data_IF_992762641932
#
_entry.id   IF_992762641932
#
_cell.length_a   1.000
_cell.length_b   1.000
_cell.length_c   1.000
_cell.angle_alpha   90.00
_cell.angle_beta   90.00
_cell.angle_gamma   90.00
#
_symmetry.space_group_name_H-M   'P 1'
#
loop_
_entity.id
_entity.type
_entity.pdbx_description
1 polymer ?
#
# COMPACT_ATOMS: atom_id res chain seq x y z
N UNK A 1 7.61 34.01 -3.62
CA UNK A 1 8.90 32.99 -3.01
C UNK A 1 8.62 32.47 -1.92
N UNK A 2 7.61 30.94 -1.91
CA UNK A 2 7.19 30.56 -0.65
C UNK A 2 8.47 29.70 -0.38
N UNK A 3 8.76 29.67 0.92
CA UNK A 3 9.95 28.69 1.04
C UNK A 3 9.14 27.45 1.32
N UNK A 4 9.40 26.33 0.66
CA UNK A 4 8.90 25.31 0.49
C UNK A 4 9.90 24.50 1.66
N UNK A 5 9.35 24.55 3.01
CA UNK A 5 9.71 23.84 4.15
C UNK A 5 9.77 22.08 3.97
N UNK A 6 11.09 22.03 3.60
CA UNK A 6 11.16 20.65 3.18
C UNK A 6 11.35 19.82 4.65
N UNK A 7 10.81 19.18 5.11
CA UNK A 7 10.58 18.18 6.25
C UNK A 7 11.99 17.57 7.01
N UNK A 8 12.51 17.80 7.48
CA UNK A 8 13.83 16.97 8.73
C UNK A 8 13.98 15.36 8.63
N UNK A 9 14.74 15.33 7.88
CA UNK A 9 14.90 14.03 7.56
C UNK A 9 14.32 13.11 8.86
N UNK A 10 14.65 13.19 9.76
CA UNK A 10 14.57 12.97 10.65
C UNK A 10 12.81 12.38 11.46
N UNK A 11 11.82 13.96 10.95
CA UNK A 11 10.28 13.47 10.63
C UNK A 11 9.99 12.41 10.01
N UNK A 12 11.10 12.02 8.98
CA UNK A 12 10.27 11.57 7.71
C UNK A 12 10.84 10.56 8.40
N UNK A 13 11.65 10.18 8.86
CA UNK A 13 11.96 8.20 9.00
C UNK A 13 10.99 8.02 10.34
N UNK A 14 10.77 9.48 11.17
CA UNK A 14 9.94 8.77 12.36
C UNK A 14 8.60 7.87 11.58
N UNK A 15 7.76 9.16 10.86
CA UNK A 15 6.93 8.83 10.01
C UNK A 15 6.68 7.60 9.41
N UNK A 16 7.76 7.30 9.14
CA UNK A 16 7.94 5.93 8.27
C UNK A 16 8.23 4.85 9.21
N UNK A 17 8.37 4.86 10.46
CA UNK A 17 8.85 3.99 11.07
C UNK A 17 7.06 3.48 11.78
N UNK A 18 6.57 5.10 12.14
CA UNK A 18 4.96 4.73 12.48
C UNK A 18 4.37 4.41 11.38
N UNK A 19 4.32 4.61 10.11
CA UNK A 19 3.35 3.65 9.48
C UNK A 19 3.01 2.20 9.62
N UNK A 20 4.72 2.21 9.12
CA UNK A 20 5.17 0.62 8.81
C UNK A 20 4.77 0.06 10.02
N UNK A 21 4.51 0.08 11.34
CA UNK A 21 4.34 -0.28 12.32
C UNK A 21 3.05 -0.36 12.69
N UNK A 22 1.93 0.67 11.81
CA UNK A 22 0.40 0.56 12.08
C UNK A 22 0.22 -0.42 10.62
N UNK A 23 0.65 -0.39 9.94
CA UNK A 23 0.78 -1.23 8.57
C UNK A 23 0.75 -2.71 8.82
N UNK A 24 1.96 -3.05 9.83
CA UNK A 24 2.39 -4.81 10.04
C UNK A 24 0.89 -4.73 10.94
N UNK A 25 0.47 -3.93 11.87
CA UNK A 25 -0.82 -4.17 12.75
C UNK A 25 -1.84 -4.56 11.63
N UNK A 26 -2.24 -3.84 10.84
CA UNK A 26 -3.52 -3.94 10.11
C UNK A 26 -3.37 -5.11 9.70
N UNK A 27 -1.87 -5.61 9.32
CA UNK A 27 -1.42 -6.65 8.38
C UNK A 27 -1.88 -7.59 9.28
N UNK A 28 -1.70 -7.62 10.18
CA UNK A 28 -1.88 -9.28 11.52
C UNK A 28 -3.47 -8.85 11.20
N UNK A 29 -4.46 -7.65 11.55
CA UNK A 29 -5.60 -7.88 11.49
C UNK A 29 -6.67 -8.51 10.04
N UNK A 30 -5.86 -8.59 8.77
CA UNK A 30 -5.93 -9.27 8.16
C UNK A 30 -6.31 -10.41 8.00
N UNK A 31 -5.18 -10.99 8.72
CA UNK A 31 -5.00 -12.65 9.18
C UNK A 31 -6.20 -13.14 10.03
N UNK A 32 -6.42 -12.38 11.05
CA UNK A 32 -7.73 -12.83 11.91
C UNK A 32 -8.99 -12.45 11.47
N UNK A 33 -9.09 -11.87 10.68
CA UNK A 33 -10.03 -11.33 9.66
C UNK A 33 -10.68 -12.17 8.59
N UNK A 34 -9.84 -13.14 8.22
CA UNK A 34 -9.87 -13.88 6.89
C UNK A 34 -10.06 -12.88 5.56
N UNK A 35 -8.79 -12.22 5.52
CA UNK A 35 -8.88 -11.15 4.43
C UNK A 35 -9.95 -9.78 4.21
N UNK A 36 -11.02 -9.77 5.42
CA UNK A 36 -11.85 -8.61 5.75
C UNK A 36 -10.77 -7.46 5.80
N UNK A 37 -9.95 -7.87 6.27
CA UNK A 37 -8.95 -6.80 7.48
C UNK A 37 -8.34 -5.77 6.29
N UNK A 38 -8.46 -6.65 5.13
CA UNK A 38 -7.47 -5.72 3.88
C UNK A 38 -7.50 -4.34 3.72
N UNK A 39 -8.59 -3.92 3.68
CA UNK A 39 -9.11 -2.61 4.08
C UNK A 39 -7.96 -1.73 4.88
N UNK A 40 -8.01 -2.09 5.99
CA UNK A 40 -7.24 -1.72 7.03
C UNK A 40 -5.86 -1.29 6.56
N UNK A 41 -4.93 -2.00 5.87
CA UNK A 41 -4.00 -2.29 5.48
C UNK A 41 -3.45 -1.05 4.40
N UNK A 42 -4.59 -1.31 3.51
CA UNK A 42 -5.00 -0.36 2.04
C UNK A 42 -4.63 1.19 2.64
N UNK A 43 -5.97 1.60 4.09
CA UNK A 43 -5.81 2.58 4.19
C UNK A 43 -4.54 3.32 4.74
N UNK A 44 -4.27 2.31 6.28
CA UNK A 44 -2.87 2.80 6.25
C UNK A 44 -1.77 3.63 5.44
N UNK A 45 -1.54 2.21 4.91
CA UNK A 45 -0.08 2.37 3.40
C UNK A 45 -0.45 3.57 3.14
N UNK A 46 -1.72 3.58 2.27
CA UNK A 46 -1.85 4.97 1.39
C UNK A 46 -2.38 6.54 2.11
N UNK A 47 -2.38 6.31 3.70
CA UNK A 47 -2.49 7.33 4.35
C UNK A 47 -0.63 7.89 4.74
N UNK A 48 -0.32 7.06 5.14
CA UNK A 48 1.35 7.13 5.13
C UNK A 48 2.06 7.69 4.00
N UNK A 49 1.89 6.86 2.52
CA UNK A 49 1.94 7.31 1.03
C UNK A 49 1.63 9.15 0.85
N UNK A 50 0.85 9.34 1.21
CA UNK A 50 0.25 10.70 0.71
C UNK A 50 0.42 11.71 2.34
N UNK A 51 0.45 11.08 3.31
CA UNK A 51 1.11 11.88 4.24
C UNK A 51 2.94 12.53 4.35
N UNK A 52 3.90 11.09 3.97
CA UNK A 52 5.25 11.38 3.61
C UNK A 52 5.67 12.16 2.29
N UNK A 53 4.44 11.94 1.38
CA UNK A 53 4.56 12.54 -0.20
C UNK A 53 5.66 12.96 -0.04
N UNK A 54 6.55 11.56 -0.64
CA UNK A 54 8.14 11.18 -1.08
C UNK A 54 7.60 10.13 -2.24
N UNK A 55 8.41 10.35 -3.27
CA UNK A 55 9.36 9.05 -4.34
C UNK A 55 8.86 7.95 -4.03
N UNK A 56 9.32 7.58 -2.87
CA UNK A 56 9.71 6.34 -2.12
C UNK A 56 8.81 6.04 -0.47
N UNK A 57 7.91 6.48 -0.38
CA UNK A 57 7.23 6.54 1.00
C UNK A 57 6.39 5.13 1.45
N UNK A 58 5.37 4.54 0.20
CA UNK A 58 4.61 3.45 -0.02
C UNK A 58 5.53 2.07 0.33
N UNK A 59 7.04 2.49 -0.65
CA UNK A 59 7.38 1.35 -0.88
C UNK A 59 8.42 1.01 0.65
N UNK A 60 9.00 2.07 1.44
CA UNK A 60 9.40 2.29 2.75
C UNK A 60 8.65 1.49 3.72
N UNK A 61 7.46 1.86 3.75
CA UNK A 61 6.26 1.60 4.44
C UNK A 61 6.31 0.19 4.34
N UNK A 62 5.82 0.04 3.00
CA UNK A 62 5.87 -1.64 2.80
C UNK A 62 6.82 -2.84 2.99
N UNK A 63 8.13 -2.02 2.79
CA UNK A 63 9.29 -2.85 3.09
C UNK A 63 9.77 -3.36 4.40
N UNK A 64 9.56 -2.28 5.28
CA UNK A 64 9.42 -2.73 6.37
C UNK A 64 8.11 -3.14 7.27
N UNK A 65 6.82 -2.95 7.10
CA UNK A 65 6.33 -3.62 7.65
C UNK A 65 6.05 -4.81 7.09
N UNK A 66 6.16 -5.28 5.28
CA UNK A 66 6.66 -6.97 4.73
C UNK A 66 7.44 -7.42 5.61
N UNK A 67 8.69 -7.06 5.91
CA UNK A 67 9.44 -7.79 6.71
C UNK A 67 9.08 -8.48 8.14
N UNK A 68 8.80 -6.97 8.95
CA UNK A 68 8.52 -7.35 10.58
C UNK A 68 7.25 -8.82 10.19
N UNK A 69 6.28 -8.43 8.99
CA UNK A 69 5.07 -9.61 8.76
C UNK A 69 5.60 -11.02 8.25
N UNK A 70 6.67 -10.47 7.68
CA UNK A 70 7.60 -12.18 6.84
C UNK A 70 7.87 -13.06 7.74
N UNK A 71 8.58 -12.61 9.19
CA UNK A 71 9.12 -13.49 9.73
C UNK A 71 8.36 -14.13 10.61
N UNK A 72 7.03 -13.80 10.85
CA UNK A 72 5.72 -14.88 11.00
C UNK A 72 5.61 -16.05 10.26
N UNK A 73 5.96 -15.90 9.11
CA UNK A 73 5.50 -16.70 7.99
C UNK A 73 6.33 -17.42 7.60
N UNK A 74 5.97 -19.09 7.30
CA UNK A 74 7.06 -19.97 6.53
C UNK A 74 7.78 -19.89 4.92
N UNK A 75 6.43 -18.56 4.38
CA UNK A 75 6.26 -18.38 3.07
C UNK A 75 6.96 -16.77 3.29
N UNK A 76 8.15 -16.80 3.48
CA UNK A 76 8.84 -15.36 4.19
C UNK A 76 8.39 -14.41 2.67
N UNK A 77 9.27 -14.89 1.93
CA UNK A 77 9.94 -14.61 0.33
C UNK A 77 8.21 -14.03 -0.64
N UNK A 78 7.29 -15.34 -0.12
CA UNK A 78 6.03 -14.70 -1.01
C UNK A 78 5.50 -13.49 -0.08
N UNK A 79 5.18 -13.44 1.06
CA UNK A 79 4.56 -12.13 1.83
C UNK A 79 5.45 -11.19 1.65
N UNK A 80 6.76 -11.22 1.96
CA UNK A 80 7.75 -9.51 1.47
C UNK A 80 7.73 -9.10 0.13
N UNK A 81 8.02 -10.18 -1.02
CA UNK A 81 7.98 -9.76 -2.37
C UNK A 81 6.03 -9.36 -2.60
N UNK A 82 5.21 -9.89 -2.36
CA UNK A 82 3.79 -9.29 -2.33
C UNK A 82 3.68 -7.54 -1.53
N UNK A 83 4.06 -7.41 -0.82
CA UNK A 83 4.23 -6.04 -0.03
C UNK A 83 5.39 -4.95 -0.66
N UNK A 84 6.50 -5.74 -1.02
CA UNK A 84 6.94 -4.94 -2.11
C UNK A 84 7.37 -4.37 -3.36
N UNK A 85 6.39 -5.30 -4.11
CA UNK A 85 5.57 -5.25 -5.14
C UNK A 85 4.69 -3.89 -5.15
N UNK A 86 3.95 -4.26 -4.26
CA UNK A 86 2.49 -2.98 -4.33
C UNK A 86 3.07 -1.94 -3.61
N UNK A 87 4.47 -1.65 -2.59
CA UNK A 87 4.56 -0.45 -2.47
C UNK A 87 5.78 0.09 -3.60
N UNK A 88 6.17 -0.76 -4.62
CA UNK A 88 7.01 0.22 -5.41
C UNK A 88 5.76 0.54 -6.24
N UNK A 89 4.89 -0.70 -6.65
CA UNK A 89 3.91 0.14 -7.94
C UNK A 89 2.73 1.18 -7.55
N UNK A 90 2.90 1.57 -6.02
CA UNK A 90 2.14 2.93 -5.53
C UNK A 90 3.09 3.97 -5.77
N UNK A 91 4.46 3.70 -5.87
CA UNK A 91 5.49 4.93 -5.87
C UNK A 91 5.24 5.70 -7.14
N UNK A 92 5.92 4.46 -7.96
CA UNK A 92 5.78 4.41 -9.38
C UNK A 92 5.07 5.36 -9.97
N UNK A 93 3.53 4.53 -9.69
CA UNK A 93 2.39 5.29 -10.66
C UNK A 93 2.18 6.52 -9.99
N UNK A 94 2.18 6.80 -8.53
CA UNK A 94 2.08 8.07 -8.02
C UNK A 94 3.23 9.28 -8.38
N UNK A 95 4.17 8.46 -8.58
CA UNK A 95 5.89 10.02 -9.21
C UNK A 95 4.96 10.40 -10.56
N UNK A 96 4.83 9.35 -11.95
CA UNK A 96 4.60 9.82 -12.80
C UNK A 96 3.31 10.20 -13.09
N UNK A 97 1.97 10.01 -12.40
CA UNK A 97 1.28 10.62 -12.07
C UNK A 97 0.78 11.96 -11.75
N UNK A 98 2.25 12.37 -10.77
CA UNK A 98 2.04 13.76 -9.90
C UNK A 98 1.07 13.82 -8.69
N UNK A 99 0.82 12.53 -8.50
CA UNK A 99 0.09 12.27 -7.06
C UNK A 99 0.92 13.08 -5.99
N UNK A 100 2.15 12.74 -5.94
CA UNK A 100 3.10 13.33 -4.45
C UNK A 100 2.89 14.51 -5.12
N UNK A 101 3.46 15.56 -6.24
CA UNK A 101 3.00 16.80 -6.19
C UNK A 101 1.85 17.75 -5.96
N UNK A 102 1.05 17.14 -6.49
CA UNK A 102 -0.70 17.69 -5.85
C UNK A 102 -0.76 17.19 -4.42
N UNK A 103 -0.05 16.27 -3.87
CA UNK A 103 -0.01 16.12 -2.31
C UNK A 103 0.45 17.09 -1.45
N UNK A 104 1.46 17.40 -2.42
CA UNK A 104 2.51 18.72 -1.67
C UNK A 104 1.62 19.97 -1.91
N UNK A 105 1.00 20.21 -2.68
CA UNK A 105 -0.07 21.28 -2.39
C UNK A 105 -1.69 21.10 -1.92
N UNK A 106 -1.71 20.05 -1.21
CA UNK A 106 -3.08 19.47 -0.58
C UNK A 106 -4.19 19.37 -1.41
N UNK A 107 -3.72 18.51 -2.54
CA UNK A 107 -4.65 18.62 -3.50
C UNK A 107 -5.01 16.66 -3.74
N UNK A 108 -5.71 16.16 -3.64
CA UNK A 108 -6.07 15.00 -3.80
C UNK A 108 -7.19 14.45 -4.54
N UNK A 109 -6.68 14.31 -6.24
CA UNK A 109 -6.84 13.77 -6.56
C UNK A 109 -7.78 12.24 -6.56
N UNK A 110 -8.76 11.72 -6.76
CA UNK A 110 -9.58 10.37 -6.41
C UNK A 110 -9.03 9.52 -7.01
N UNK A 111 -9.55 10.15 -8.56
CA UNK A 111 -9.46 8.84 -9.94
C UNK A 111 -7.23 8.37 -10.05
N UNK A 112 -6.76 9.04 -10.09
CA UNK A 112 -5.46 8.13 -10.23
C UNK A 112 -5.25 7.89 -8.96
N UNK A 113 -5.29 8.17 -8.03
CA UNK A 113 -5.24 7.01 -6.47
C UNK A 113 -5.64 6.23 -6.37
N UNK A 114 -7.25 6.23 -6.69
CA UNK A 114 -8.01 4.65 -7.00
C UNK A 114 -7.59 3.69 -7.72
N UNK A 115 -7.07 4.34 -8.98
CA UNK A 115 -6.59 3.40 -10.04
C UNK A 115 -5.20 2.80 -9.56
N UNK A 116 -4.71 3.46 -8.91
CA UNK A 116 -3.15 3.28 -8.75
C UNK A 116 -3.53 2.13 -7.56
N UNK A 117 -4.20 2.27 -6.75
CA UNK A 117 -4.26 0.81 -5.36
C UNK A 117 -4.99 -0.03 -5.72
N UNK A 118 -5.84 -0.16 -7.11
CA UNK A 118 -6.28 -1.05 -7.56
C UNK A 118 -5.56 -2.22 -8.53
N UNK A 119 -3.95 -1.16 -9.63
CA UNK A 119 -3.26 -1.80 -9.77
C UNK A 119 -2.73 -2.25 -9.03
N UNK A 120 -2.08 -1.84 -8.21
CA UNK A 120 -0.75 -2.06 -7.35
C UNK A 120 -1.40 -3.53 -6.53
N UNK A 121 -2.50 -3.73 -5.91
CA UNK A 121 -3.09 -4.67 -5.57
C UNK A 121 -3.13 -6.00 -6.41
N UNK A 122 -3.65 -5.60 -7.60
CA UNK A 122 -3.33 -6.84 -9.02
C UNK A 122 -2.06 -7.43 -9.12
N UNK A 123 -1.21 -6.33 -9.21
CA UNK A 123 0.26 -6.98 -9.25
C UNK A 123 0.92 -7.69 -8.11
N UNK A 124 0.27 -7.31 -7.26
CA UNK A 124 0.73 -8.17 -6.14
C UNK A 124 0.04 -9.15 -6.13
N UNK A 125 -1.37 -9.68 -6.36
CA UNK A 125 -1.60 -10.67 -6.79
C UNK A 125 -1.05 -11.65 -8.01
N UNK A 126 -0.96 -11.32 -8.91
CA UNK A 126 -0.29 -11.92 -9.85
C UNK A 126 1.26 -12.46 -9.43
N UNK A 127 1.76 -11.28 -8.49
CA UNK A 127 3.22 -11.76 -8.07
C UNK A 127 3.00 -12.90 -7.41
N UNK A 128 1.95 -13.63 -6.19
CA UNK A 128 2.00 -14.40 -5.83
C UNK A 128 1.23 -15.38 -6.28
N UNK A 129 0.38 -15.49 -7.19
CA UNK A 129 0.05 -16.57 -8.53
C UNK A 129 1.46 -17.03 -8.92
N UNK A 130 2.48 -16.20 -9.32
CA UNK A 130 3.79 -16.81 -10.04
C UNK A 130 4.62 -17.59 -9.16
N UNK A 131 4.45 -16.96 -7.80
CA UNK A 131 5.36 -17.28 -6.49
C UNK A 131 5.10 -19.16 -6.26
N UNK A 132 4.01 -18.88 -6.33
CA UNK A 132 2.66 -20.23 -5.94
C UNK A 132 3.12 -21.03 -6.98
N UNK A 133 2.79 -21.19 -8.34
CA UNK A 133 3.14 -21.98 -9.16
C UNK A 133 4.26 -21.92 -9.52
N UNK A 134 5.59 -21.25 -9.62
CA UNK A 134 7.04 -20.99 -10.45
C UNK A 134 7.73 -21.86 -9.25
N UNK A 135 7.54 -21.30 -8.00
CA UNK A 135 8.42 -21.67 -6.32
C UNK A 135 8.07 -22.97 -5.72
N UNK A 136 6.72 -22.93 -5.39
CA UNK A 136 6.32 -24.14 -4.84
C UNK A 136 6.22 -25.12 -5.55
N UNK A 137 5.35 -24.68 -6.88
CA UNK A 137 5.16 -25.87 -7.91
C UNK A 137 3.59 -26.58 -8.12
N UNK A 138 3.16 -25.56 -7.25
CA UNK A 138 1.61 -25.26 -7.22
C UNK A 138 0.89 -25.66 -8.19
N UNK A 139 0.28 -26.53 -8.81
CA UNK A 139 -0.65 -26.05 -10.34
C UNK A 139 -1.98 -25.60 -9.57
N UNK A 140 -1.99 -24.30 -9.80
CA UNK A 140 -3.09 -23.29 -9.66
C UNK A 140 -3.51 -22.87 -10.65
N UNK A 141 -4.83 -23.32 -11.15
CA UNK A 141 -5.71 -22.49 -12.27
C UNK A 141 -5.79 -20.90 -11.77
N UNK A 142 -5.38 -19.99 -13.34
CA UNK A 142 -5.02 -18.95 -13.02
C UNK A 142 -6.56 -18.11 -13.07
N UNK A 143 -7.48 -19.09 -13.64
CA UNK A 143 -8.72 -18.39 -13.98
C UNK A 143 -9.77 -18.43 -12.12
N UNK A 144 -9.45 -19.40 -11.85
CA UNK A 144 -9.75 -19.91 -10.12
C UNK A 144 -9.11 -18.67 -9.45
N UNK A 145 -7.73 -18.85 -9.28
CA UNK A 145 -7.06 -17.53 -8.28
C UNK A 145 -7.88 -16.51 -8.92
N UNK A 146 -7.67 -15.63 -10.01
CA UNK A 146 -8.65 -14.43 -10.01
C UNK A 146 -9.70 -14.25 -9.45
N UNK A 147 -10.47 -15.26 -9.74
CA UNK A 147 -12.16 -15.07 -8.91
C UNK A 147 -12.15 -15.66 -7.17
N UNK A 148 -10.96 -16.09 -7.11
CA UNK A 148 -11.01 -15.87 -5.40
C UNK A 148 -11.63 -15.03 -4.77
N UNK A 149 -12.41 -15.49 -3.74
CA UNK A 149 -12.97 -14.33 -2.74
C UNK A 149 -11.32 -13.66 -1.95
N UNK A 150 -10.39 -14.48 -1.74
CA UNK A 150 -9.36 -13.53 -1.10
C UNK A 150 -8.47 -12.44 -2.24
N UNK A 151 -8.77 -12.62 -3.23
CA UNK A 151 -8.48 -11.82 -4.13
C UNK A 151 -9.25 -10.86 -4.89
N UNK A 152 -10.52 -10.64 -4.92
CA UNK A 152 -11.45 -10.19 -4.70
C UNK A 152 -11.52 -9.11 -3.90
N UNK A 153 -11.56 -9.47 -2.27
CA UNK A 153 -12.09 -8.58 -1.73
C UNK A 153 -10.38 -7.96 -1.29
N UNK A 154 -9.84 -8.55 -1.66
CA UNK A 154 -8.40 -7.44 -1.75
C UNK A 154 -8.24 -6.14 -2.98
N UNK A 155 -8.99 -6.67 -3.94
CA UNK A 155 -8.84 -5.48 -5.43
C UNK A 155 -10.34 -4.54 -4.53
N UNK A 156 -11.64 -5.04 -3.95
CA UNK A 156 -12.05 -4.23 -3.43
C UNK A 156 -12.03 -3.40 -2.21
N UNK A 157 -11.31 -4.15 -1.64
CA UNK A 157 -10.65 -2.91 -0.45
C UNK A 157 -9.56 -2.36 -0.77
N UNK A 158 -9.08 -1.90 -1.78
CA UNK A 158 -8.32 -0.89 -2.13
C UNK A 158 -8.76 0.16 -3.02
N UNK A 159 -9.88 -0.42 -4.06
CA UNK A 159 -10.41 0.56 -4.24
C UNK A 159 -11.36 1.28 -3.67
N UNK A 160 -12.00 0.83 -2.82
CA UNK A 160 -12.61 1.36 -1.30
C UNK A 160 -11.61 2.40 -0.68
N UNK A 161 -10.79 1.65 -0.37
CA UNK A 161 -9.32 3.07 0.19
C UNK A 161 -9.08 3.74 0.06
N UNK A 162 -8.81 3.86 -1.80
CA UNK A 162 -8.30 4.80 -2.79
C UNK A 162 -9.55 6.00 -3.26
N UNK A 163 -10.76 5.46 -2.99
CA UNK A 163 -12.08 6.92 -2.91
C UNK A 163 -11.82 7.56 -1.35
N UNK A 164 -11.90 6.45 -0.26
CA UNK A 164 -12.18 6.79 0.87
C UNK A 164 -11.38 8.02 1.85
N UNK A 165 -10.20 7.46 1.38
CA UNK A 165 -9.00 8.01 1.95
C UNK A 165 -8.77 10.01 1.31
N UNK A 166 -8.73 10.03 0.17
CA UNK A 166 -8.74 10.82 -0.60
C UNK A 166 -9.50 12.19 -0.87
N UNK A 167 -10.38 11.24 -0.51
CA UNK A 167 -12.17 11.93 -0.44
C UNK A 167 -12.72 12.52 0.81
N UNK A 168 -12.11 11.76 1.53
CA UNK A 168 -12.61 12.09 3.03
C UNK A 168 -11.69 12.17 4.46
N UNK A 169 -10.69 11.14 4.31
CA UNK A 169 -9.56 11.77 5.34
C UNK A 169 -8.63 12.32 5.22
N UNK A 170 -8.04 12.76 4.12
CA UNK A 170 -6.98 13.83 3.64
C UNK A 170 -7.23 14.95 4.06
N UNK A 171 -8.65 15.64 3.69
CA UNK A 171 -9.53 16.83 3.46
C UNK A 171 -9.59 17.00 5.07
N UNK A 172 -9.43 16.10 5.84
CA UNK A 172 -9.79 16.34 7.45
C UNK A 172 -8.76 16.62 8.70
N UNK A 173 -7.60 15.58 7.79
CA UNK A 173 -6.08 15.75 8.22
C UNK A 173 -5.25 16.84 7.33
N UNK A 174 -6.27 18.15 8.20
CA UNK A 174 -5.39 19.57 7.80
C UNK A 174 -3.87 19.46 8.69
N UNK A 175 -2.83 19.06 7.93
CA UNK A 175 -1.46 18.88 8.45
C UNK A 175 -1.12 20.16 7.59
N UNK A 176 -1.31 21.23 8.24
CA UNK A 176 -0.34 22.50 8.35
C UNK A 176 1.26 22.29 8.28
N UNK A 177 1.89 22.26 7.68
CA UNK A 177 3.38 22.04 8.15
C UNK A 177 3.59 23.32 7.34
#
# INVERSE_FOLDING_TARGET
MGASSSRSISVKVSLIAMFSVLAFLAALFVKLTVSYGAIAYAVVLLIGALVIREPYSATAISLVAGLLYSFQSILFLLILGAFLVRGVVIDAIFWLSGVYRDAREGRYRVVPITITMVISSFLAGIYQYLFITLFLGKLVDFGAFIVSTIFLVALVSNALAGIIVPKYVMPRLRISW
#
